data_IF_615512851950
#
_entry.id   IF_615512851950
#
_cell.length_a   1.000
_cell.length_b   1.000
_cell.length_c   1.000
_cell.angle_alpha   90.00
_cell.angle_beta   90.00
_cell.angle_gamma   90.00
#
_symmetry.space_group_name_H-M   'P 1'
#
loop_
_entity.id
_entity.type
_entity.pdbx_description
1 polymer ?
#
# COMPACT_ATOMS: atom_id res chain seq x y z
N UNK A 1 11.75 13.89 14.15
CA UNK A 1 10.43 14.11 14.68
C UNK A 1 9.89 13.33 13.59
N UNK A 2 9.59 13.40 12.21
CA UNK A 2 8.62 12.83 11.60
C UNK A 2 8.69 11.72 11.13
N UNK A 3 9.75 10.67 11.09
CA UNK A 3 10.11 9.07 11.31
C UNK A 3 9.16 8.46 12.12
N UNK A 4 8.93 9.38 13.66
CA UNK A 4 8.49 8.84 14.67
C UNK A 4 7.03 8.92 14.43
N UNK A 5 6.12 9.44 13.89
CA UNK A 5 4.65 9.83 13.44
C UNK A 5 4.78 8.43 12.23
N UNK A 6 5.18 8.48 11.36
CA UNK A 6 5.39 7.05 10.59
C UNK A 6 5.24 5.68 11.19
N UNK A 7 5.95 5.85 11.97
CA UNK A 7 5.90 4.27 12.64
C UNK A 7 5.40 4.28 13.46
N UNK A 8 4.81 5.31 14.50
CA UNK A 8 3.69 5.46 15.58
C UNK A 8 2.15 5.23 14.48
N UNK A 9 2.02 5.59 13.60
CA UNK A 9 1.00 4.94 12.54
C UNK A 9 0.79 3.76 11.90
N UNK A 10 2.29 3.06 11.84
CA UNK A 10 2.40 1.59 11.13
C UNK A 10 2.36 1.17 12.60
N UNK A 11 2.69 0.96 13.77
CA UNK A 11 2.33 0.49 14.95
C UNK A 11 0.81 0.11 15.11
N UNK A 12 0.45 1.52 15.33
CA UNK A 12 -1.55 1.47 14.78
C UNK A 12 -1.67 0.61 14.19
N UNK A 13 -1.56 0.93 12.97
CA UNK A 13 -2.22 -0.14 12.04
C UNK A 13 -1.97 -1.95 12.37
N UNK A 14 -0.37 -2.27 12.79
CA UNK A 14 -0.39 -3.37 13.02
C UNK A 14 -1.31 -4.04 14.45
N UNK A 15 -1.12 -2.98 15.54
CA UNK A 15 -2.60 -3.48 16.45
C UNK A 15 -3.95 -3.47 15.95
N UNK A 16 -3.94 -3.01 15.65
CA UNK A 16 -5.50 -3.12 14.85
C UNK A 16 -5.44 -4.50 13.88
N UNK A 17 -4.46 -4.78 13.18
CA UNK A 17 -4.20 -6.27 12.04
C UNK A 17 -4.38 -7.55 13.15
N UNK A 18 -3.75 -7.21 14.10
CA UNK A 18 -3.19 -8.57 15.42
C UNK A 18 -4.79 -8.44 16.11
N UNK A 19 -5.58 -7.72 16.53
CA UNK A 19 -6.39 -7.80 17.25
C UNK A 19 -7.72 -8.88 16.14
N UNK A 20 -7.68 -8.03 14.58
CA UNK A 20 -8.38 -8.74 14.28
C UNK A 20 -8.22 -10.35 13.43
N UNK A 21 -6.65 -10.71 13.83
CA UNK A 21 -6.65 -12.13 13.15
C UNK A 21 -6.45 -12.17 11.68
N UNK A 22 -6.26 -11.16 11.32
CA UNK A 22 -6.17 -10.95 9.79
C UNK A 22 -4.89 -11.20 9.34
N UNK A 23 -4.55 -11.81 8.30
CA UNK A 23 -2.77 -11.79 7.55
C UNK A 23 -3.08 -10.93 6.35
N UNK A 24 -1.71 -10.31 6.36
CA UNK A 24 -1.41 -9.93 4.96
C UNK A 24 -2.10 -9.67 3.93
N UNK A 25 -1.88 -11.45 3.48
CA UNK A 25 -2.76 -11.58 2.03
C UNK A 25 -3.92 -12.14 2.55
N UNK A 26 -5.12 -12.26 3.06
CA UNK A 26 -6.79 -11.95 3.59
C UNK A 26 -6.80 -10.40 2.83
N UNK A 27 -6.06 -9.51 3.63
CA UNK A 27 -6.35 -8.43 3.31
C UNK A 27 -6.18 -7.92 1.96
N UNK A 28 -4.77 -8.35 1.38
CA UNK A 28 -4.47 -8.39 -0.46
C UNK A 28 -5.58 -8.82 -1.04
N UNK A 29 -6.45 -9.53 -0.85
CA UNK A 29 -7.20 -10.25 -1.66
C UNK A 29 -8.70 -9.63 -1.53
N UNK A 30 -8.39 -9.12 -0.42
CA UNK A 30 -10.30 -7.95 -0.14
C UNK A 30 -10.12 -6.82 -0.68
N UNK A 31 -8.73 -6.09 -0.32
CA UNK A 31 -8.34 -5.38 -1.06
C UNK A 31 -8.21 -4.47 -2.32
N UNK A 32 -8.34 -6.01 -2.97
CA UNK A 32 -7.51 -6.12 -4.76
C UNK A 32 -5.71 -5.42 -4.87
N UNK A 33 -5.02 -4.98 -3.30
CA UNK A 33 -3.80 -4.91 -2.87
C UNK A 33 -2.77 -5.77 -3.07
N UNK A 34 -1.66 -5.95 -3.47
CA UNK A 34 -0.50 -6.67 -3.26
C UNK A 34 0.11 -6.60 -2.48
N UNK A 35 0.44 -7.67 -1.38
CA UNK A 35 1.20 -7.50 -0.01
C UNK A 35 2.43 -7.27 0.78
N UNK A 36 2.97 -6.71 -0.96
CA UNK A 36 4.06 -5.82 -0.77
C UNK A 36 3.88 -4.33 -0.26
N UNK A 37 2.73 -3.82 -1.17
CA UNK A 37 2.15 -2.62 -1.11
C UNK A 37 1.51 -2.46 0.61
N UNK A 38 0.72 -3.39 1.07
CA UNK A 38 0.40 -3.48 2.57
C UNK A 38 1.61 -3.66 3.42
N UNK A 39 2.75 -4.47 3.46
CA UNK A 39 4.06 -4.45 4.72
C UNK A 39 4.66 -3.31 4.23
N UNK A 40 4.79 -2.26 3.20
CA UNK A 40 5.17 -1.01 3.20
C UNK A 40 4.93 -0.21 3.88
N UNK A 41 2.96 -0.19 3.77
CA UNK A 41 2.25 0.77 4.71
C UNK A 41 2.27 0.63 6.19
N UNK A 42 2.58 -0.66 6.69
CA UNK A 42 2.56 -1.51 8.08
C UNK A 42 3.93 -1.34 8.70
N UNK A 43 5.26 -1.22 7.95
CA UNK A 43 6.36 -0.89 8.43
C UNK A 43 6.62 0.44 8.44
N UNK A 44 5.57 1.44 7.86
CA UNK A 44 6.03 2.85 7.57
C UNK A 44 6.59 3.25 6.48
N UNK A 45 7.27 2.61 5.96
CA UNK A 45 8.12 2.32 4.62
C UNK A 45 7.59 3.20 3.75
N UNK A 46 6.09 3.31 3.54
CA UNK A 46 5.46 4.39 2.61
C UNK A 46 3.92 4.78 3.08
N UNK A 47 3.32 5.54 3.60
CA UNK A 47 2.47 6.57 3.64
C UNK A 47 1.80 6.51 2.66
N UNK A 48 0.42 6.09 2.03
CA UNK A 48 -0.11 6.37 1.14
C UNK A 48 -0.93 8.05 1.05
N UNK A 49 -0.99 8.70 0.21
CA UNK A 49 -1.04 10.36 0.01
C UNK A 49 -2.64 10.24 -0.02
N UNK A 50 -3.58 9.27 0.21
CA UNK A 50 -4.84 9.09 0.09
C UNK A 50 -5.39 8.16 1.25
N UNK A 51 -6.32 8.47 2.00
CA UNK A 51 -6.95 7.59 3.19
C UNK A 51 -8.02 6.86 2.80
N UNK A 52 -8.02 7.07 1.62
CA UNK A 52 -9.02 5.95 0.97
C UNK A 52 -8.88 4.49 1.20
N UNK A 53 -7.75 4.02 0.72
CA UNK A 53 -6.76 2.92 1.19
C UNK A 53 -6.81 2.13 2.06
N UNK A 54 -6.39 2.95 3.54
CA UNK A 54 -6.11 2.46 4.84
C UNK A 54 -8.08 2.87 5.59
N UNK A 55 -8.88 3.46 4.88
CA UNK A 55 -10.08 3.52 5.59
C UNK A 55 -10.61 1.86 5.41
N UNK A 56 -10.28 1.59 3.75
CA UNK A 56 -10.79 -0.17 3.65
C UNK A 56 -10.26 -0.68 4.82
N UNK A 57 -9.01 -0.59 4.53
CA UNK A 57 -8.81 -1.44 5.50
C UNK A 57 -8.83 -1.39 7.00
N UNK A 58 -8.70 -0.71 7.17
CA UNK A 58 -8.94 -0.38 8.76
C UNK A 58 -10.79 -1.02 8.96
N UNK A 59 -11.57 -0.25 8.00
CA UNK A 59 -12.62 -1.24 7.56
C UNK A 59 -13.09 -2.67 7.48
N UNK A 60 -12.29 -3.05 6.69
CA UNK A 60 -11.79 -4.85 6.64
C UNK A 60 -11.02 -5.28 8.00
N UNK A 61 -10.50 -4.53 8.90
CA UNK A 61 -9.68 -5.13 10.38
C UNK A 61 -10.85 -4.67 11.12
N UNK A 62 -12.13 -4.38 10.94
CA UNK A 62 -13.27 -3.77 12.22
C UNK A 62 -12.75 -3.07 12.86
N UNK A 63 -12.26 -2.04 12.70
CA UNK A 63 -12.01 -0.46 13.48
C UNK A 63 -13.67 0.36 13.80
N UNK A 64 -13.22 0.19 14.69
CA UNK A 64 -14.45 1.12 15.04
C UNK A 64 -14.21 2.99 14.45
N UNK A 65 -15.53 3.25 14.23
CA UNK A 65 -15.30 4.80 13.99
C UNK A 65 -14.49 5.85 14.35
N UNK A 66 -14.45 5.58 15.78
CA UNK A 66 -13.35 6.00 17.05
C UNK A 66 -12.14 6.22 16.64
N UNK A 67 -12.08 4.82 16.17
CA UNK A 67 -10.35 4.67 15.83
C UNK A 67 -9.76 4.83 14.73
N UNK A 68 -10.77 4.90 13.48
CA UNK A 68 -10.77 5.71 12.01
C UNK A 68 -10.42 6.97 12.06
N UNK A 69 -11.15 7.80 13.08
CA UNK A 69 -10.97 8.95 13.40
C UNK A 69 -9.34 9.48 14.08
N UNK A 70 -8.89 8.54 14.62
CA UNK A 70 -7.86 8.51 15.84
C UNK A 70 -6.59 7.92 14.76
N UNK A 71 -6.72 7.37 13.95
CA UNK A 71 -5.87 7.04 12.63
C UNK A 71 -5.92 7.96 11.80
N UNK A 72 -6.43 8.72 11.27
CA UNK A 72 -6.99 9.56 10.45
C UNK A 72 -5.92 10.94 10.73
N UNK A 73 -5.96 11.34 12.32
CA UNK A 73 -5.06 12.06 12.68
C UNK A 73 -3.87 11.93 12.56
N UNK A 74 -3.21 10.40 13.52
CA UNK A 74 -1.76 10.27 13.01
C UNK A 74 -1.01 10.05 11.71
N UNK A 75 -2.30 9.90 10.44
CA UNK A 75 -2.21 9.71 9.25
C UNK A 75 -1.57 11.24 9.12
N UNK A 76 -2.47 11.90 8.93
CA UNK A 76 -2.16 13.79 8.69
C UNK A 76 -0.75 14.07 8.77
N UNK A 77 -0.38 13.03 10.74
CA UNK A 77 0.76 14.03 10.92
C UNK A 77 1.96 13.22 10.38
N UNK A 78 1.66 12.39 9.78
CA UNK A 78 2.93 11.08 8.97
C UNK A 78 2.83 11.52 7.38
N UNK A 79 2.23 11.97 6.85
CA UNK A 79 1.64 12.67 5.54
C UNK A 79 2.22 13.42 5.52
N UNK A 80 2.43 14.64 6.38
CA UNK A 80 3.38 16.14 6.50
C UNK A 80 4.64 15.98 6.46
N UNK A 81 5.44 15.11 7.43
CA UNK A 81 6.11 14.46 7.75
C UNK A 81 6.80 13.42 6.51
N UNK A 82 6.22 12.67 5.60
CA UNK A 82 6.88 11.99 4.49
C UNK A 82 6.79 13.03 3.69
N UNK A 83 5.78 14.47 3.46
CA UNK A 83 5.91 15.38 2.42
C UNK A 83 6.96 16.09 2.77
N UNK A 84 7.57 16.31 3.75
CA UNK A 84 9.02 16.89 4.07
C UNK A 84 9.94 16.25 3.74
N UNK A 85 9.95 14.59 4.42
CA UNK A 85 11.08 13.72 3.86
C UNK A 85 11.10 13.35 1.79
N UNK A 86 10.28 13.66 1.34
CA UNK A 86 10.15 13.72 0.00
C UNK A 86 11.00 14.87 -0.84
N UNK A 87 10.36 15.88 0.34
CA UNK A 87 11.29 17.09 -1.02
C UNK A 87 12.66 17.10 -0.15
N UNK A 88 12.92 16.61 0.68
CA UNK A 88 14.50 16.77 1.05
C UNK A 88 15.41 15.37 -0.09
N UNK A 89 14.69 14.32 -0.63
CA UNK A 89 15.13 13.43 -1.09
C UNK A 89 15.37 13.92 -2.52
N UNK A 90 14.21 14.46 -3.27
CA UNK A 90 13.63 15.04 -4.67
C UNK A 90 14.79 16.19 -4.45
N UNK A 91 15.96 15.61 -5.22
CA UNK A 91 17.06 15.78 -6.79
C UNK A 91 16.08 15.10 -7.89
N UNK A 92 15.89 16.47 -9.07
CA UNK A 92 14.62 15.73 -9.61
C UNK A 92 15.14 14.92 -10.70
N UNK A 93 14.74 14.05 -10.62
CA UNK A 93 14.74 12.60 -11.53
C UNK A 93 13.84 11.89 -11.49
N UNK A 94 12.72 11.64 -12.15
CA UNK A 94 11.11 11.32 -12.75
C UNK A 94 10.16 11.13 -11.96
N UNK A 95 8.71 11.77 -12.34
CA UNK A 95 7.42 11.37 -11.83
C UNK A 95 7.33 9.90 -12.17
N UNK A 96 7.24 8.84 -10.65
CA UNK A 96 6.46 7.70 -10.73
C UNK A 96 4.77 7.99 -11.12
N UNK A 97 4.65 8.30 -12.06
CA UNK A 97 3.21 7.44 -12.29
C UNK A 97 2.77 6.05 -11.64
N UNK A 98 1.55 6.65 -10.98
CA UNK A 98 0.75 5.16 -10.12
C UNK A 98 0.19 4.13 -10.87
N UNK A 99 1.41 3.68 -11.57
CA UNK A 99 1.05 2.26 -12.26
C UNK A 99 0.45 0.99 -11.46
N UNK A 100 -0.83 1.48 -10.87
CA UNK A 100 -1.23 0.13 -10.57
C UNK A 100 -1.20 -1.12 -11.96
N UNK A 101 -0.99 -2.61 -11.36
CA UNK A 101 -0.37 -3.82 -12.68
C UNK A 101 0.66 -3.37 -12.56
N UNK A 102 1.06 -4.55 -11.73
CA UNK A 102 2.08 -5.66 -12.43
C UNK A 102 2.11 -7.08 -11.22
N UNK A 103 0.69 -7.46 -11.60
CA UNK A 103 0.86 -9.11 -11.71
C UNK A 103 -0.16 -9.87 -12.81
N UNK A 104 0.61 -9.92 -13.69
CA UNK A 104 0.73 -11.22 -13.30
C UNK A 104 1.96 -12.29 -13.65
N UNK A 105 2.43 -13.44 -13.08
CA UNK A 105 2.59 -14.84 -13.88
C UNK A 105 3.47 -14.76 -15.12
N UNK A 106 4.93 -15.05 -14.57
CA UNK A 106 5.77 -15.97 -16.19
C UNK A 106 5.80 -17.08 -15.86
N UNK A 107 4.45 -17.77 -16.65
CA UNK A 107 4.65 -18.83 -16.80
C UNK A 107 4.84 -18.64 -18.83
N UNK A 108 6.10 -18.81 -18.89
CA UNK A 108 6.45 -19.24 -20.59
C UNK A 108 5.99 -20.50 -20.64
N UNK A 109 4.83 -20.54 -21.92
CA UNK A 109 4.75 -21.49 -22.94
C UNK A 109 3.79 -21.13 -23.69
N UNK A 110 3.31 -20.80 -24.87
CA UNK A 110 4.08 -21.29 -26.41
C UNK A 110 4.10 -20.20 -27.54
N UNK A 111 4.57 -20.10 -28.63
CA UNK A 111 4.25 -19.72 -29.90
C UNK A 111 3.73 -20.68 -31.01
N UNK A 112 2.44 -20.98 -30.97
CA UNK A 112 2.33 -21.61 -31.82
C UNK A 112 1.98 -20.65 -33.42
N UNK A 113 2.07 -21.79 -34.56
CA UNK A 113 2.39 -21.47 -36.13
C UNK A 113 1.60 -19.79 -36.53
N UNK A 114 1.99 -19.31 -37.63
CA UNK A 114 0.93 -19.18 -38.91
C UNK A 114 1.52 -19.79 -39.91
N UNK A 115 0.61 -20.38 -40.68
CA UNK A 115 1.32 -20.68 -42.04
C UNK A 115 0.71 -19.12 -43.14
N UNK A 116 1.75 -19.31 -44.04
CA UNK A 116 0.64 -18.97 -45.79
C UNK A 116 0.85 -20.06 -46.95
N UNK A 117 0.68 -20.63 -47.08
CA UNK A 117 0.67 -21.15 -49.05
C UNK A 117 0.68 -19.87 -49.60
N UNK A 118 0.43 -19.45 -51.28
CA UNK A 118 0.85 -20.58 -52.02
C UNK A 118 1.97 -19.97 -53.45
N UNK A 119 2.99 -20.68 -54.04
CA UNK A 119 3.02 -21.10 -55.30
C UNK A 119 4.10 -21.94 -55.94
#
# INVERSE_FOLDING_TARGET
>A
MGADDIEEFAARLRTLKDRSGLSYGTLAKRLHMSTSTLHRYCNGTAVPPEYAPVERLARACRATPDELVDLHRHWILADTARRRRTKETTDPYVPVEPTGETAPETTPAPPTAPAPEPT
#
